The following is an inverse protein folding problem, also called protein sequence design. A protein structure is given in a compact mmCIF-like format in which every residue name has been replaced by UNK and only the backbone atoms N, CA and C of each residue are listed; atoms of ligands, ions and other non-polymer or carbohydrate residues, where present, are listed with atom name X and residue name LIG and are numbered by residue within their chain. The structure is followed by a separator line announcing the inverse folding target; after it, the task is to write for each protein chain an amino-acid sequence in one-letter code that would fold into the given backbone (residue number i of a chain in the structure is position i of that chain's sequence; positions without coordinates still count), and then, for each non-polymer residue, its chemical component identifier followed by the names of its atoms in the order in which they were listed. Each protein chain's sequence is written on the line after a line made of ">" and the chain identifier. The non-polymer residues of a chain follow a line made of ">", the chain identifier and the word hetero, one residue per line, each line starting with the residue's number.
data_IF_927100583234
#
_entry.id   IF_927100583234
#
_cell.length_a   1.000
_cell.length_b   1.000
_cell.length_c   1.000
_cell.angle_alpha   90.00
_cell.angle_beta   90.00
_cell.angle_gamma   90.00
#
_symmetry.space_group_name_H-M   'P 1'
#
loop_
_entity.id
_entity.type
_entity.pdbx_description
1 polymer ?
#
# COMPACT_ATOMS: atom_id res chain seq x y z
N UNK A 1 -8.75 15.30 -6.34
CA UNK A 1 -9.67 14.33 -4.94
C UNK A 1 -9.48 15.17 -3.56
N UNK A 2 -10.43 15.82 -2.81
CA UNK A 2 -9.85 16.74 -1.99
C UNK A 2 -10.17 16.17 -0.66
N UNK A 3 -10.79 14.96 -0.43
CA UNK A 3 -11.27 14.20 0.20
C UNK A 3 -10.48 14.08 1.46
N UNK A 4 -9.70 12.54 0.57
CA UNK A 4 -8.21 12.10 1.54
C UNK A 4 -7.23 12.94 1.94
N UNK A 5 -7.48 14.12 1.19
CA UNK A 5 -6.18 14.92 2.01
C UNK A 5 -6.07 15.78 3.05
N UNK A 6 -7.85 16.28 3.05
CA UNK A 6 -8.33 16.65 4.29
C UNK A 6 -8.26 15.62 5.57
N UNK A 7 -8.47 14.71 5.06
CA UNK A 7 -8.78 13.67 6.52
C UNK A 7 -7.10 13.79 6.69
N UNK A 8 -6.41 13.21 6.22
CA UNK A 8 -5.34 13.19 6.64
C UNK A 8 -4.41 14.74 7.59
N UNK A 9 -4.91 15.43 7.41
CA UNK A 9 -4.54 16.79 7.52
C UNK A 9 -5.22 17.46 9.42
N UNK A 10 -6.30 16.80 8.89
CA UNK A 10 -7.56 16.92 10.50
C UNK A 10 -7.23 15.69 11.17
N UNK A 11 -7.01 14.40 10.83
CA UNK A 11 -6.38 13.31 11.62
C UNK A 11 -4.99 13.92 11.96
N UNK A 12 -4.27 14.45 12.12
CA UNK A 12 -2.96 15.30 12.29
C UNK A 12 -2.99 16.01 13.40
N UNK A 13 -4.56 16.98 12.86
CA UNK A 13 -4.72 18.05 14.04
C UNK A 13 -5.53 17.60 15.17
N UNK A 14 -5.89 15.98 15.08
CA UNK A 14 -7.00 15.92 16.48
C UNK A 14 -5.37 14.95 16.76
N UNK A 15 -4.26 14.58 16.73
CA UNK A 15 -3.35 14.57 17.35
C UNK A 15 -3.18 13.01 17.27
N UNK A 16 -3.65 12.15 16.71
CA UNK A 16 -3.73 11.05 15.79
C UNK A 16 -2.01 10.70 15.31
N UNK A 17 -1.87 9.24 16.52
CA UNK A 17 -0.04 8.92 16.59
C UNK A 17 0.08 7.75 14.82
N UNK A 18 -0.89 7.36 14.46
CA UNK A 18 -1.12 6.50 13.25
C UNK A 18 -2.28 6.96 12.58
N UNK A 19 -2.00 7.09 11.11
CA UNK A 19 -2.88 7.15 10.34
C UNK A 19 -2.80 6.18 8.89
N UNK A 20 -3.84 5.41 9.07
CA UNK A 20 -3.72 4.51 8.12
C UNK A 20 -4.37 4.97 6.63
N UNK A 21 -3.67 4.58 5.45
CA UNK A 21 -4.37 4.66 4.26
C UNK A 21 -4.78 3.91 3.46
N UNK A 22 -5.52 2.79 3.80
CA UNK A 22 -5.72 1.61 3.07
C UNK A 22 -6.42 1.77 1.92
N UNK A 23 -5.87 2.83 1.05
CA UNK A 23 -5.99 3.46 -0.51
C UNK A 23 -5.33 3.46 -0.99
N UNK A 24 -4.90 4.06 -3.07
CA UNK A 24 -3.90 4.67 -3.48
C UNK A 24 -4.50 4.33 -4.67
N UNK A 25 -3.37 5.09 -5.27
CA UNK A 25 -4.45 5.42 -7.41
C UNK A 25 -2.62 5.52 -7.81
N UNK A 26 -3.03 5.50 -9.31
CA UNK A 26 -1.75 5.56 -10.33
C UNK A 26 -2.19 7.15 -10.63
N UNK A 27 -1.05 7.52 -10.92
CA UNK A 27 -1.37 8.86 -11.41
C UNK A 27 0.08 9.38 -12.62
N UNK A 28 0.39 9.72 -13.29
CA UNK A 28 0.86 10.16 -14.86
C UNK A 28 1.47 11.90 -14.20
N UNK A 29 3.14 11.40 -14.08
CA UNK A 29 4.24 12.76 -14.37
C UNK A 29 3.77 12.63 -15.96
N UNK A 30 2.89 13.64 -16.45
CA UNK A 30 2.53 14.46 -17.69
C UNK A 30 1.47 14.39 -18.31
N UNK A 31 1.39 14.22 -19.38
CA UNK A 31 0.24 14.66 -20.04
C UNK A 31 -0.64 13.61 -20.46
N UNK A 32 -1.89 13.88 -20.14
CA UNK A 32 -3.22 12.77 -20.61
C UNK A 32 -3.84 13.28 -21.57
N UNK A 33 -4.27 12.34 -22.48
CA UNK A 33 -5.32 12.98 -23.63
C UNK A 33 -6.11 11.63 -23.69
N UNK A 34 -7.50 12.40 -24.49
CA UNK A 34 -8.48 11.60 -24.73
C UNK A 34 -9.31 12.65 -26.06
N UNK A 35 -9.06 11.70 -27.20
CA UNK A 35 -9.24 12.08 -28.27
C UNK A 35 -8.49 13.27 -28.68
N UNK A 36 -7.62 13.72 -28.68
CA UNK A 36 -6.53 14.57 -28.92
C UNK A 36 -6.48 15.77 -28.46
N UNK A 37 -7.62 15.68 -27.54
CA UNK A 37 -7.78 16.42 -26.38
C UNK A 37 -6.65 16.68 -25.30
N UNK A 38 -6.10 17.41 -24.33
CA UNK A 38 -5.30 17.41 -23.33
C UNK A 38 -6.47 17.18 -21.94
N UNK A 39 -6.20 16.65 -20.86
CA UNK A 39 -7.07 16.47 -19.64
C UNK A 39 -6.15 16.82 -18.78
N UNK A 40 -6.55 16.89 -17.66
CA UNK A 40 -6.08 17.51 -16.16
C UNK A 40 -5.92 16.20 -15.84
N UNK A 41 -4.54 15.92 -15.80
CA UNK A 41 -4.12 14.37 -15.14
C UNK A 41 -4.15 14.24 -13.60
N UNK A 42 -4.44 15.36 -12.66
CA UNK A 42 -4.82 15.06 -11.08
C UNK A 42 -3.67 15.16 -10.45
N UNK A 43 -2.65 15.83 -11.10
CA UNK A 43 -0.89 16.08 -10.28
C UNK A 43 -1.49 16.59 -9.69
N UNK A 44 -2.07 17.56 -8.70
CA UNK A 44 -2.54 18.59 -7.64
C UNK A 44 -2.45 17.60 -6.18
N UNK A 45 -3.24 16.29 -6.72
CA UNK A 45 -3.59 15.64 -5.65
C UNK A 45 -2.33 14.80 -5.46
N UNK A 46 -1.40 14.71 -6.03
CA UNK A 46 -0.17 13.88 -6.00
C UNK A 46 0.48 14.83 -4.79
N UNK A 47 0.75 16.14 -5.32
CA UNK A 47 1.56 17.43 -4.61
C UNK A 47 0.98 16.95 -3.10
N UNK A 48 -0.36 17.12 -3.06
CA UNK A 48 -1.52 17.73 -1.94
C UNK A 48 -1.37 16.40 -1.45
N UNK A 49 -1.00 14.70 -1.42
CA UNK A 49 -0.90 13.90 -0.76
C UNK A 49 0.92 14.29 -0.13
N UNK A 50 1.64 14.63 -0.88
CA UNK A 50 3.25 14.66 -0.52
C UNK A 50 3.23 16.05 0.95
N UNK A 51 2.38 16.58 1.01
CA UNK A 51 2.07 18.01 1.46
C UNK A 51 1.38 17.59 2.46
N UNK A 52 0.16 16.87 2.76
CA UNK A 52 -0.20 16.47 3.95
C UNK A 52 0.57 15.64 5.22
N UNK A 53 1.00 14.66 4.00
CA UNK A 53 1.84 13.61 4.55
C UNK A 53 3.02 14.21 5.55
N UNK A 54 3.84 15.27 4.75
CA UNK A 54 4.85 16.26 5.32
C UNK A 54 4.57 16.47 6.60
N UNK A 55 3.22 17.45 6.30
CA UNK A 55 2.39 18.19 7.57
C UNK A 55 2.03 16.89 9.00
N UNK A 56 1.21 15.38 8.41
CA UNK A 56 1.43 14.82 9.56
C UNK A 56 2.55 14.13 10.23
N UNK A 57 3.53 13.68 9.59
CA UNK A 57 4.37 13.86 10.13
C UNK A 57 5.64 14.64 11.11
N UNK A 58 5.30 15.94 10.50
CA UNK A 58 5.51 17.12 11.25
C UNK A 58 4.88 17.12 13.14
N UNK A 59 3.61 17.29 13.01
CA UNK A 59 2.85 16.89 13.81
C UNK A 59 2.82 15.59 15.30
N UNK A 60 4.11 14.83 14.14
CA UNK A 60 4.14 13.60 14.73
C UNK A 60 3.50 11.97 15.24
N UNK A 61 2.45 12.01 14.10
CA UNK A 61 1.47 11.18 13.38
C UNK A 61 3.03 10.23 12.73
N UNK A 62 2.27 8.97 12.37
CA UNK A 62 2.87 8.21 11.58
C UNK A 62 1.81 7.72 10.45
N UNK A 63 2.19 8.06 9.19
CA UNK A 63 1.72 7.54 8.00
C UNK A 63 1.59 6.40 7.22
N UNK A 64 0.73 5.41 7.41
CA UNK A 64 0.63 4.39 6.82
C UNK A 64 -0.07 3.95 5.55
N UNK A 65 0.25 3.45 4.22
CA UNK A 65 -0.43 3.18 3.41
C UNK A 65 -0.18 1.73 2.67
N UNK A 66 -1.51 1.43 2.38
CA UNK A 66 -1.39 0.31 1.50
C UNK A 66 -0.68 0.12 0.34
N UNK A 67 0.08 -0.93 -0.10
CA UNK A 67 0.32 -1.17 -1.82
C UNK A 67 -0.75 -1.12 -2.47
N UNK A 68 -0.41 -1.02 -4.10
CA UNK A 68 -1.35 -1.27 -4.55
C UNK A 68 -1.59 -2.93 -4.90
N UNK A 69 -2.85 -3.38 -5.97
CA UNK A 69 -3.58 -4.45 -5.82
C UNK A 69 -3.42 -5.60 -7.05
N UNK A 70 -2.08 -4.96 -8.29
CA UNK A 70 -2.28 -4.82 -9.69
C UNK A 70 -0.84 -6.14 -9.86
N UNK A 71 -0.48 -6.68 -8.96
CA UNK A 71 1.02 -7.36 -8.96
C UNK A 71 2.03 -7.52 -10.00
N UNK A 72 2.29 -5.83 -9.65
CA UNK A 72 3.35 -5.32 -10.61
C UNK A 72 4.36 -4.65 -9.81
N UNK A 73 5.43 -4.69 -10.64
CA UNK A 73 6.74 -3.96 -10.00
C UNK A 73 6.87 -2.68 -10.13
N UNK A 74 6.35 -1.28 -9.24
CA UNK A 74 5.80 -0.55 -9.54
C UNK A 74 7.38 0.52 -10.14
N UNK A 75 8.22 0.06 -9.55
CA UNK A 75 9.90 0.44 -9.28
C UNK A 75 10.11 0.08 -10.72
N UNK A 76 9.92 -0.74 -11.69
CA UNK A 76 9.74 -1.40 -13.33
C UNK A 76 8.91 -0.36 -13.53
N UNK A 77 9.67 1.18 -14.07
CA UNK A 77 8.45 2.26 -14.71
C UNK A 77 7.97 1.65 -16.12
N UNK A 78 8.97 1.09 -16.84
CA UNK A 78 8.25 0.27 -18.19
C UNK A 78 7.44 -0.69 -18.05
N UNK A 79 7.27 -1.30 -16.89
CA UNK A 79 6.35 -2.67 -16.58
C UNK A 79 5.14 -1.49 -16.18
N UNK A 80 5.21 -0.82 -15.13
CA UNK A 80 4.12 0.07 -14.56
C UNK A 80 3.49 1.03 -15.86
N UNK A 81 3.94 1.47 -16.67
CA UNK A 81 3.85 2.65 -17.87
C UNK A 81 2.89 1.18 -18.75
N UNK A 82 3.40 0.05 -19.17
CA UNK A 82 2.41 -0.56 -19.90
C UNK A 82 1.54 -1.27 -18.91
N UNK A 83 1.33 -1.41 -18.30
CA UNK A 83 0.05 -1.63 -17.23
C UNK A 83 -1.02 -0.64 -17.45
N UNK A 84 -0.50 0.51 -17.24
CA UNK A 84 -1.22 1.53 -17.31
C UNK A 84 -1.70 2.35 -18.73
N UNK A 85 -1.07 2.02 -19.65
CA UNK A 85 -1.40 2.73 -21.04
C UNK A 85 -2.76 1.70 -21.45
N UNK A 86 -2.27 -0.09 -20.96
CA UNK A 86 -3.67 -0.93 -21.17
C UNK A 86 -5.16 -0.08 -20.55
N UNK A 87 -4.94 0.27 -19.29
CA UNK A 87 -5.63 0.72 -18.66
C UNK A 87 -7.18 2.13 -18.81
N UNK A 88 -5.47 3.02 -19.17
CA UNK A 88 -6.04 4.35 -20.03
C UNK A 88 -6.78 3.86 -21.54
N UNK A 89 -6.28 2.37 -22.10
CA UNK A 89 -6.68 2.58 -23.08
C UNK A 89 -8.49 2.40 -23.06
N UNK A 90 -8.32 1.50 -22.56
CA UNK A 90 -9.93 0.85 -21.86
C UNK A 90 -10.51 2.13 -21.59
N UNK A 91 -10.29 3.41 -21.28
CA UNK A 91 -11.43 4.08 -21.47
C UNK A 91 -11.35 4.92 -22.18
N UNK A 92 -10.28 4.74 -23.16
CA UNK A 92 -10.57 5.84 -24.68
C UNK A 92 -9.42 7.16 -24.56
N UNK A 93 -8.34 6.65 -23.76
CA UNK A 93 -7.23 7.49 -23.46
C UNK A 93 -5.84 7.36 -23.52
N UNK A 94 -5.01 8.27 -23.77
CA UNK A 94 -3.32 7.81 -23.96
C UNK A 94 -2.75 8.71 -23.07
N UNK A 95 -1.59 8.50 -22.79
CA UNK A 95 -0.67 9.38 -21.71
C UNK A 95 0.79 9.34 -22.43
N UNK A 96 1.50 10.42 -22.02
CA UNK A 96 3.18 10.94 -22.20
C UNK A 96 3.76 10.82 -20.94
N UNK A 97 4.72 10.03 -20.47
CA UNK A 97 4.86 10.67 -18.84
C UNK A 97 5.01 9.25 -18.41
N UNK A 98 5.65 9.85 -16.83
CA UNK A 98 5.80 8.12 -15.74
C UNK A 98 4.46 8.06 -14.88
N UNK A 99 4.09 6.77 -14.66
CA UNK A 99 2.82 6.64 -13.97
C UNK A 99 4.35 6.37 -12.57
N UNK A 100 3.31 7.02 -11.47
CA UNK A 100 3.19 6.51 -9.68
C UNK A 100 1.97 6.20 -9.06
N UNK A 101 2.32 5.42 -8.34
CA UNK A 101 1.43 4.70 -7.40
C UNK A 101 1.53 5.95 -5.79
N UNK A 102 0.86 6.76 -5.79
CA UNK A 102 0.12 7.69 -4.58
C UNK A 102 -0.95 7.16 -3.57
N UNK A 103 -0.60 7.24 -2.15
CA UNK A 103 1.00 8.20 -1.37
C UNK A 103 1.69 6.79 -1.31
N UNK A 104 1.51 5.24 -1.68
CA UNK A 104 2.42 4.61 -1.43
C UNK A 104 4.08 4.80 -1.96
N UNK A 105 4.43 5.31 -3.26
CA UNK A 105 5.49 5.77 -3.57
C UNK A 105 5.96 7.22 -2.97
N UNK A 106 5.14 7.31 -1.95
CA UNK A 106 5.48 9.03 -1.49
C UNK A 106 6.57 8.88 -0.31
N UNK A 107 7.20 9.65 0.09
CA UNK A 107 8.14 10.17 1.21
C UNK A 107 7.32 10.43 2.72
N UNK A 108 7.99 9.76 3.49
CA UNK A 108 7.26 10.21 4.81
C UNK A 108 6.12 9.00 4.87
N UNK A 109 6.17 8.25 4.10
CA UNK A 109 4.98 7.19 4.34
C UNK A 109 5.76 5.75 4.61
N UNK A 110 4.92 4.70 5.53
CA UNK A 110 5.13 3.35 5.40
C UNK A 110 4.53 2.33 4.55
N UNK A 111 4.87 2.18 3.78
CA UNK A 111 4.09 1.51 2.39
C UNK A 111 4.04 0.23 2.81
N UNK A 112 2.87 -0.52 3.09
CA UNK A 112 2.23 -1.54 3.45
C UNK A 112 2.05 -3.00 1.62
N UNK A 113 3.17 -3.86 1.83
CA UNK A 113 2.53 -5.28 0.91
C UNK A 113 1.83 -6.29 1.71
N UNK A 114 1.18 -6.82 0.94
CA UNK A 114 0.37 -8.19 1.55
C UNK A 114 1.45 -9.63 1.27
N UNK A 115 1.21 -10.42 2.47
CA UNK A 115 1.80 -12.22 2.29
C UNK A 115 0.23 -12.77 2.30
N UNK A 116 0.31 -13.92 1.63
CA UNK A 116 -0.64 -15.29 1.83
C UNK A 116 -0.08 -16.05 3.19
N UNK A 117 -1.07 -16.73 3.48
CA UNK A 117 -1.12 -17.76 4.75
C UNK A 117 0.54 -18.55 4.74
N UNK A 118 0.83 -18.72 3.93
CA UNK A 118 2.35 -19.44 3.50
C UNK A 118 2.81 -18.24 3.50
N UNK A 119 2.97 -17.14 4.27
CA UNK A 119 3.83 -15.95 4.40
C UNK A 119 4.81 -15.73 3.54
N UNK A 120 4.26 -16.08 1.97
CA UNK A 120 4.67 -15.57 0.99
C UNK A 120 4.18 -14.81 0.41
N UNK A 121 4.80 -13.41 -0.58
CA UNK A 121 3.91 -12.94 -0.93
C UNK A 121 2.79 -13.00 -1.72
N UNK A 122 1.43 -11.91 -1.65
CA UNK A 122 0.11 -12.37 -2.11
C UNK A 122 0.53 -12.25 -3.60
N UNK A 123 -0.03 -12.87 -4.37
CA UNK A 123 -0.58 -12.45 -5.65
C UNK A 123 -0.72 -11.22 -6.54
N UNK A 124 -1.74 -10.85 -5.14
CA UNK A 124 -2.22 -9.40 -5.68
C UNK A 124 -1.41 -8.47 -5.39
N UNK A 125 -0.21 -8.73 -4.67
CA UNK A 125 0.22 -7.60 -4.33
C UNK A 125 1.57 -7.12 -5.13
N UNK A 126 1.13 -4.91 -5.14
CA UNK A 126 2.34 -4.83 -5.89
C UNK A 126 3.72 -4.87 -4.98
N UNK A 127 4.63 -4.55 -6.01
CA UNK A 127 6.18 -4.58 -5.09
C UNK A 127 6.61 -3.88 -5.98
N UNK A 128 8.47 -3.26 -5.39
CA UNK A 128 9.38 -2.76 -5.93
C UNK A 128 10.40 -2.01 -5.20
N UNK A 129 11.44 -1.95 -5.78
CA UNK A 129 12.43 -1.34 -4.60
C UNK A 129 12.31 -0.02 -4.04
N UNK A 130 12.44 0.48 -3.28
CA UNK A 130 12.20 2.26 -2.62
C UNK A 130 10.65 2.17 -2.90
N UNK A 131 10.00 1.26 -2.88
CA UNK A 131 8.88 1.33 -2.59
C UNK A 131 8.05 0.78 -1.64
N UNK A 132 8.27 -0.38 -1.40
CA UNK A 132 7.82 -1.27 -0.44
C UNK A 132 8.61 -1.32 1.48
N UNK A 133 8.50 -0.95 2.27
CA UNK A 133 8.92 -0.73 3.64
C UNK A 133 8.92 -2.30 4.54
N UNK A 134 6.88 -2.66 4.30
CA UNK A 134 7.31 -4.10 5.11
C UNK A 134 5.77 -4.68 4.29
N UNK A 135 5.99 -5.71 4.95
CA UNK A 135 4.94 -6.96 4.52
C UNK A 135 4.06 -7.50 5.64
N UNK A 136 2.75 -7.58 5.25
CA UNK A 136 1.64 -7.93 6.75
C UNK A 136 0.56 -9.08 5.68
N UNK A 137 0.29 -10.24 6.61
CA UNK A 137 -0.80 -10.80 6.35
C UNK A 137 -2.62 -10.13 5.94
N UNK A 138 -2.68 -9.97 4.54
CA UNK A 138 -3.60 -9.39 3.86
C UNK A 138 -4.27 -10.50 3.10
N UNK A 139 -3.88 -11.57 3.04
CA UNK A 139 -4.62 -12.80 2.27
C UNK A 139 -4.26 -12.99 0.94
N UNK A 140 -4.90 -13.88 -0.04
CA UNK A 140 -4.31 -14.43 -1.66
C UNK A 140 -5.34 -14.63 -2.30
N UNK A 141 -4.88 -14.54 -3.34
CA UNK A 141 -5.78 -15.04 -4.55
C UNK A 141 -5.17 -16.31 -5.22
N UNK A 142 -4.35 -17.11 -4.24
CA UNK A 142 -3.54 -18.35 -5.65
C UNK A 142 -4.58 -19.94 -5.26
N UNK A 143 -5.02 -20.29 -3.95
CA UNK A 143 -5.95 -21.28 -4.46
C UNK A 143 -7.31 -20.91 -5.73
N UNK A 144 -7.54 -20.03 -5.14
CA UNK A 144 -8.83 -19.65 -6.33
C UNK A 144 -8.26 -19.70 -7.77
N UNK A 145 -6.96 -19.49 -8.56
CA UNK A 145 -6.79 -19.20 -8.96
C UNK A 145 -6.15 -20.72 -10.03
N UNK A 146 -5.60 -21.27 -8.97
CA UNK A 146 -5.01 -23.00 -8.78
C UNK A 146 -6.06 -23.76 -9.28
N UNK A 147 -7.48 -23.51 -8.21
CA UNK A 147 -8.66 -25.08 -8.18
C UNK A 147 -10.30 -23.96 -9.01
N UNK A 148 -9.73 -22.52 -9.60
CA UNK A 148 -10.98 -22.04 -10.11
C UNK A 148 -12.41 -21.45 -8.96
N UNK A 149 -13.19 -20.86 -9.32
CA UNK A 149 -14.10 -20.58 -8.61
C UNK A 149 -15.08 -21.49 -8.06
N UNK A 150 -15.76 -22.62 -8.42
CA UNK A 150 -16.41 -23.40 -8.00
C UNK A 150 -15.65 -24.46 -6.85
N UNK A 151 -14.73 -25.06 -7.10
CA UNK A 151 -13.69 -25.58 -5.93
C UNK A 151 -13.62 -24.61 -5.04
N UNK A 152 -13.14 -23.17 -5.02
CA UNK A 152 -12.87 -22.44 -3.99
C UNK A 152 -14.12 -22.17 -2.90
N UNK A 153 -15.19 -22.24 -3.63
CA UNK A 153 -16.27 -22.51 -2.84
C UNK A 153 -16.92 -23.32 -2.31
N UNK A 154 -16.80 -24.12 -3.31
CA UNK A 154 -17.72 -25.69 -2.65
C UNK A 154 -16.80 -26.25 -1.08
N UNK A 155 -15.31 -26.06 -1.78
CA UNK A 155 -14.09 -26.51 -0.78
C UNK A 155 -14.00 -25.97 0.26
N UNK A 156 -14.58 -24.20 0.01
CA UNK A 156 -14.47 -23.15 1.17
C UNK A 156 -12.89 -23.09 0.95
N UNK A 157 -12.10 -23.04 0.19
CA UNK A 157 -10.42 -22.83 0.18
C UNK A 157 -10.55 -21.24 0.42
N UNK A 158 -11.42 -20.65 0.61
CA UNK A 158 -11.43 -19.05 0.67
C UNK A 158 -11.02 -19.15 1.80
N UNK A 159 -11.77 -19.61 3.12
CA UNK A 159 -11.39 -19.91 4.68
C UNK A 159 -9.77 -20.00 4.88
N UNK A 160 -9.28 -20.64 4.25
CA UNK A 160 -8.14 -20.65 4.06
C UNK A 160 -6.96 -19.90 3.57
N UNK A 161 -6.90 -18.76 2.71
CA UNK A 161 -6.50 -17.60 1.77
C UNK A 161 -6.83 -16.35 2.23
N UNK A 162 -7.98 -16.31 2.62
CA UNK A 162 -8.42 -15.01 2.90
C UNK A 162 -8.83 -14.60 4.60
N UNK A 163 -8.55 -12.87 4.58
CA UNK A 163 -8.79 -12.78 5.89
C UNK A 163 -10.26 -12.21 6.34
N UNK A 164 -10.49 -13.06 7.40
CA UNK A 164 -11.97 -12.28 8.15
C UNK A 164 -11.42 -11.23 8.87
N UNK A 165 -12.78 -10.71 8.40
CA UNK A 165 -13.06 -9.12 8.68
C UNK A 165 -14.34 -8.91 9.19
N UNK A 166 -14.80 -7.67 9.60
CA UNK A 166 -16.17 -7.06 10.20
C UNK A 166 -16.57 -6.62 8.92
N UNK A 167 -18.06 -6.39 8.62
CA UNK A 167 -18.61 -5.63 7.37
C UNK A 167 -19.52 -4.50 8.00
N UNK A 168 -19.87 -3.62 7.23
CA UNK A 168 -20.55 -2.53 7.14
C UNK A 168 -22.30 -3.10 7.29
N UNK A 169 -22.86 -4.31 7.30
CA UNK A 169 -23.87 -4.85 7.56
C UNK A 169 -24.42 -5.76 9.10
N UNK A 170 -22.95 -5.28 9.54
CA UNK A 170 -23.05 -6.00 11.22
C UNK A 170 -22.44 -7.37 10.99
N UNK A 171 -22.15 -8.14 10.11
CA UNK A 171 -21.64 -9.41 9.67
C UNK A 171 -20.01 -9.42 9.61
N UNK A 172 -19.57 -10.38 9.23
CA UNK A 172 -18.46 -10.67 8.36
C UNK A 172 -18.38 -10.94 7.24
N UNK A 173 -16.96 -10.55 6.63
CA UNK A 173 -16.83 -11.24 5.40
C UNK A 173 -15.22 -11.57 5.33
N UNK A 174 -15.43 -12.43 3.90
CA UNK A 174 -13.60 -12.95 4.08
C UNK A 174 -13.33 -12.05 2.55
N UNK A 175 -12.08 -11.29 2.84
CA UNK A 175 -11.45 -10.40 1.92
C UNK A 175 -10.03 -10.44 1.84
N UNK A 176 -9.02 -10.47 0.72
CA UNK A 176 -8.22 -10.33 0.38
C UNK A 176 -7.56 -9.08 -0.42
N UNK A 177 -5.89 -8.42 0.29
CA UNK A 177 -5.60 -7.23 -0.02
C UNK A 177 -4.81 -6.55 0.85
N UNK A 178 -3.94 -5.72 0.37
CA UNK A 178 -3.02 -4.91 0.62
C UNK A 178 -3.69 -3.96 1.77
N UNK A 179 -5.01 -3.66 1.54
CA UNK A 179 -5.62 -3.10 2.26
C UNK A 179 -5.93 -3.70 3.56
N UNK A 180 -5.89 -4.71 3.61
CA UNK A 180 -6.15 -5.85 4.91
C UNK A 180 -4.71 -6.02 5.88
N UNK A 181 -3.83 -5.86 5.26
CA UNK A 181 -2.42 -5.87 5.46
C UNK A 181 -2.01 -4.51 6.14
N UNK A 182 -2.49 -3.46 5.51
CA UNK A 182 -2.11 -1.81 6.21
C UNK A 182 -2.60 -1.61 7.82
N UNK A 183 -3.71 -2.08 7.75
CA UNK A 183 -4.04 -1.49 9.12
C UNK A 183 -3.17 -2.62 10.32
N UNK A 184 -3.00 -3.83 10.38
CA UNK A 184 -1.97 -4.48 10.99
C UNK A 184 -0.89 -4.13 11.60
N UNK A 185 -0.03 -3.50 10.79
CA UNK A 185 1.34 -2.19 10.17
C UNK A 185 0.42 -1.07 11.29
N UNK A 186 -0.39 -0.19 10.98
CA UNK A 186 -0.56 0.59 12.18
C UNK A 186 -0.88 0.60 13.24
N UNK A 187 -2.10 -1.14 13.60
CA UNK A 187 -2.20 -1.09 15.03
C UNK A 187 -0.89 -1.59 15.65
N UNK A 188 0.48 -2.49 14.92
CA UNK A 188 1.36 -2.81 15.79
C UNK A 188 2.29 -1.28 16.16
N UNK A 189 2.46 -0.20 15.04
CA UNK A 189 2.97 0.77 15.36
C UNK A 189 2.16 1.40 16.65
N UNK A 190 1.05 1.24 16.68
CA UNK A 190 0.49 1.97 17.87
C UNK A 190 0.76 1.55 19.21
N UNK A 191 0.96 0.20 18.88
CA UNK A 191 1.61 -0.63 20.26
C UNK A 191 2.83 0.01 20.28
N UNK A 192 3.90 0.27 19.77
CA UNK A 192 4.99 0.53 19.79
C UNK A 192 5.53 1.61 20.47
N UNK A 193 4.78 2.63 19.79
CA UNK A 193 4.68 4.15 20.03
C UNK A 193 4.23 3.94 21.62
N UNK A 194 3.60 3.24 21.89
CA UNK A 194 2.55 3.44 23.44
C UNK A 194 3.63 2.46 24.44
N UNK A 195 4.07 1.45 24.20
CA UNK A 195 4.65 0.51 24.94
C UNK A 195 6.36 1.19 25.13
N UNK A 196 6.89 2.14 24.48
CA UNK A 196 8.20 2.82 24.03
C UNK A 196 8.34 3.76 24.51
N UNK A 197 6.81 4.65 24.95
CA UNK A 197 6.93 6.04 24.75
C UNK A 197 7.39 6.79 23.69
N UNK A 198 6.96 6.23 22.44
CA UNK A 198 7.20 7.31 21.14
C UNK A 198 6.52 7.97 20.21
N UNK A 199 5.75 9.07 21.29
CA UNK A 199 4.39 9.74 21.02
C UNK A 199 5.05 10.95 20.52
N UNK A 200 4.70 11.30 19.42
CA UNK A 200 5.59 12.63 18.74
C UNK A 200 6.99 12.32 18.39
N UNK A 201 7.29 10.88 18.25
CA UNK A 201 8.65 10.61 17.80
C UNK A 201 8.72 9.69 16.50
N UNK A 202 7.82 9.84 15.16
CA UNK A 202 7.52 9.18 14.93
C UNK A 202 8.87 7.79 14.47
N UNK A 203 9.71 8.87 13.66
CA UNK A 203 11.36 8.21 13.42
C UNK A 203 11.39 7.20 14.03
N UNK A 204 11.10 7.47 15.44
CA UNK A 204 11.61 6.35 16.62
C UNK A 204 10.91 4.90 16.24
N UNK A 205 9.76 5.64 16.63
CA UNK A 205 8.57 4.09 16.29
C UNK A 205 8.83 3.58 14.92
N UNK A 206 8.86 4.27 13.78
CA UNK A 206 9.23 2.93 12.07
C UNK A 206 10.58 2.70 12.54
N UNK A 207 11.77 3.18 12.92
CA UNK A 207 12.81 2.40 12.91
C UNK A 207 12.68 1.26 14.09
N UNK A 208 11.98 1.15 14.93
CA UNK A 208 11.84 0.51 16.43
C UNK A 208 11.21 -1.15 15.25
N UNK A 209 10.08 -0.18 14.57
CA UNK A 209 9.13 -1.55 13.60
C UNK A 209 10.04 -2.25 12.91
N UNK A 210 10.86 -1.56 11.93
CA UNK A 210 11.82 -2.33 10.94
C UNK A 210 12.67 -2.82 12.04
N UNK A 211 13.18 -2.85 13.04
CA UNK A 211 14.52 -3.71 13.72
C UNK A 211 14.16 -4.86 14.35
N UNK A 212 12.74 -4.77 15.07
CA UNK A 212 12.05 -5.50 15.84
C UNK A 212 11.00 -6.41 15.51
N UNK A 213 9.94 -5.38 14.83
CA UNK A 213 8.60 -6.60 14.31
C UNK A 213 8.44 -6.62 13.50
N UNK A 214 9.74 -7.44 12.69
CA UNK A 214 10.11 -8.03 11.49
C UNK A 214 10.02 -9.24 11.65
N UNK A 215 10.10 -10.67 11.50
CA UNK A 215 10.53 -11.61 11.29
C UNK A 215 11.96 -11.80 10.15
N UNK A 216 12.78 -12.21 11.05
CA UNK A 216 14.39 -12.12 10.80
C UNK A 216 14.82 -13.09 9.30
N UNK A 217 13.87 -14.15 9.73
CA UNK A 217 13.73 -15.21 8.75
C UNK A 217 13.23 -15.33 7.16
N UNK A 218 12.34 -14.71 7.51
CA UNK A 218 11.52 -14.19 5.87
C UNK A 218 12.64 -12.99 5.04
N UNK A 219 13.45 -13.56 4.67
CA UNK A 219 14.45 -12.95 3.54
C UNK A 219 13.37 -12.91 2.66
N UNK A 220 12.27 -11.77 2.64
CA UNK A 220 11.40 -11.32 0.96
C UNK A 220 13.03 -10.91 0.09
N UNK A 221 13.87 -11.07 0.30
CA UNK A 221 15.79 -10.65 -0.79
C UNK A 221 15.54 -12.53 -1.22
N UNK A 222 15.23 -13.16 -0.91
CA UNK A 222 15.64 -14.98 -2.32
C UNK A 222 14.72 -15.37 -2.71
N UNK A 223 13.08 -15.25 -2.79
CA UNK A 223 12.08 -15.93 -3.98
C UNK A 223 11.61 -15.36 -5.18
N UNK A 224 12.18 -14.40 -5.13
CA UNK A 224 12.03 -14.00 -7.00
C UNK A 224 13.37 -12.81 -7.16
N UNK A 225 14.52 -12.12 -6.68
CA UNK A 225 15.40 -11.26 -7.02
C UNK A 225 14.68 -10.12 -7.23
N UNK A 226 13.40 -9.66 -7.24
CA UNK A 226 12.13 -8.22 -7.21
C UNK A 226 11.86 -7.89 -6.02
N UNK A 227 12.20 -8.52 -4.96
CA UNK A 227 11.29 -7.73 -3.67
C UNK A 227 12.47 -7.24 -2.84
N UNK A 228 13.34 -6.37 -3.44
CA UNK A 228 14.34 -5.26 -2.03
C UNK A 228 13.24 -4.24 -1.70
N UNK A 229 13.21 -4.84 -0.51
CA UNK A 229 12.66 -4.08 0.98
C UNK A 229 13.70 -2.52 1.70
N UNK A 230 13.40 -1.45 1.12
CA UNK A 230 13.95 -0.43 1.40
C UNK A 230 14.86 -0.83 2.42
N UNK A 231 16.34 -0.61 2.39
CA UNK A 231 17.14 -0.78 3.35
C UNK A 231 17.74 0.85 3.49
N UNK A 232 17.14 1.24 4.47
CA UNK A 232 17.56 2.21 4.85
C UNK A 232 18.71 2.67 5.23
N UNK A 233 19.68 3.46 4.55
CA UNK A 233 21.04 3.40 4.49
C UNK A 233 21.23 4.65 5.82
N UNK A 234 21.22 3.91 6.69
CA UNK A 234 21.94 4.77 8.10
C UNK A 234 23.07 6.79 7.51
N UNK A 235 22.41 7.50 8.02
CA UNK A 235 23.23 8.62 8.04
C UNK A 235 23.92 8.71 9.49
#
# INVERSE_FOLDING_TARGET
>A
MVGPLKAIIQAAKDDVDVINLSLGSYYIDGDIYKDGELLDNKWADVEGYKLAIEYANKLGSVVVASAGNDSIDVSNKSELNNFLKKKYAEEGKTFNGVGIEAPGELPGVVTVSSTGPTQQPSLLSNFGKNYIDIAAPGGDSRLLEKYGQEAWWDDGLFRQEQVLTTFNTGRYLFASGTSMAAPKVSATLALIIDQRHYKKRPSSSIDYLYKNGVKKDIELFSLLGQWTIRRIQRS
#
